data_IF_474548386022
#
_entry.id   IF_474548386022
#
_cell.length_a   1.000
_cell.length_b   1.000
_cell.length_c   1.000
_cell.angle_alpha   90.00
_cell.angle_beta   90.00
_cell.angle_gamma   90.00
#
_symmetry.space_group_name_H-M   'P 1'
#
loop_
_entity.id
_entity.type
_entity.pdbx_description
1 polymer ?
#
# COMPACT_ATOMS: atom_id res chain seq x y z
N UNK A 1 62.82 28.06 20.25
CA UNK A 1 62.55 27.08 19.34
C UNK A 1 60.83 27.14 19.34
N UNK A 2 60.24 26.84 18.42
CA UNK A 2 58.64 27.05 18.42
C UNK A 2 58.21 25.82 18.88
N UNK A 3 56.40 26.69 19.36
CA UNK A 3 55.76 25.01 19.97
C UNK A 3 55.22 24.67 18.08
N UNK A 4 54.94 23.40 18.55
CA UNK A 4 54.23 22.91 17.22
C UNK A 4 52.93 22.10 17.55
N UNK A 5 51.88 23.13 17.15
CA UNK A 5 50.26 23.02 17.54
C UNK A 5 49.86 21.78 16.29
N UNK A 6 49.55 20.75 17.24
CA UNK A 6 48.51 19.57 16.41
C UNK A 6 46.70 20.22 16.25
N UNK A 7 47.02 20.51 15.02
CA UNK A 7 45.68 20.86 13.88
C UNK A 7 44.93 19.87 13.93
N UNK A 8 43.93 19.75 14.87
CA UNK A 8 42.35 18.32 14.60
C UNK A 8 41.94 19.08 13.38
N UNK A 9 42.28 18.27 12.62
CA UNK A 9 40.97 18.81 11.72
C UNK A 9 39.72 17.92 11.38
N UNK A 10 38.71 19.16 11.78
CA UNK A 10 37.54 18.38 12.88
C UNK A 10 36.40 18.28 11.13
N UNK A 11 35.96 16.94 10.69
CA UNK A 11 35.54 16.37 10.15
C UNK A 11 34.20 16.89 10.16
N UNK A 12 33.45 17.66 9.32
CA UNK A 12 32.32 18.30 9.31
C UNK A 12 31.32 16.96 9.35
N UNK A 13 30.28 16.88 10.23
CA UNK A 13 29.27 15.37 9.29
C UNK A 13 28.28 15.80 8.77
N UNK A 14 27.68 17.46 8.72
CA UNK A 14 26.57 18.50 8.48
C UNK A 14 25.56 17.82 7.37
N UNK A 15 26.73 17.39 5.95
CA UNK A 15 25.95 17.11 4.52
C UNK A 15 25.37 15.69 4.22
N UNK A 16 25.16 14.67 5.20
CA UNK A 16 24.96 13.74 5.69
C UNK A 16 23.67 13.66 5.53
N UNK A 17 22.60 14.51 6.35
CA UNK A 17 21.85 14.25 7.25
C UNK A 17 20.71 15.10 5.92
N UNK A 18 20.88 16.23 5.32
CA UNK A 18 19.73 16.92 4.63
C UNK A 18 19.49 16.11 3.16
N UNK A 19 20.63 15.13 2.48
CA UNK A 19 20.60 14.52 1.59
C UNK A 19 19.67 12.98 2.02
N UNK A 20 19.96 12.36 2.77
CA UNK A 20 18.84 11.11 2.89
C UNK A 20 17.17 11.62 3.60
N UNK A 21 17.20 13.11 4.17
CA UNK A 21 15.48 13.49 4.50
C UNK A 21 15.25 13.96 3.05
N UNK A 22 15.39 14.73 2.49
CA UNK A 22 14.96 14.50 0.83
C UNK A 22 14.79 13.82 -0.03
N UNK A 23 15.09 12.58 -0.15
CA UNK A 23 15.95 11.64 -0.73
C UNK A 23 14.04 11.04 0.02
N UNK A 24 13.90 10.42 1.26
CA UNK A 24 13.18 9.67 2.02
C UNK A 24 11.45 10.72 0.97
N UNK A 25 11.76 11.89 1.37
CA UNK A 25 10.49 12.55 1.03
C UNK A 25 10.05 12.02 -0.90
N UNK A 26 11.31 11.97 -1.72
CA UNK A 26 11.02 11.74 -2.71
C UNK A 26 10.87 10.23 -3.85
N UNK A 27 10.96 9.82 -2.33
CA UNK A 27 11.16 7.93 -2.40
C UNK A 27 9.07 7.94 -2.59
N UNK A 28 8.67 8.40 -2.05
CA UNK A 28 7.36 7.97 -1.51
C UNK A 28 6.31 9.15 -2.64
N UNK A 29 6.89 10.17 -3.75
CA UNK A 29 5.85 10.81 -4.64
C UNK A 29 6.83 10.52 -6.40
N UNK A 30 7.10 9.33 -6.52
CA UNK A 30 7.00 8.84 -8.20
C UNK A 30 6.03 9.89 -9.10
N UNK A 31 6.40 10.62 -9.76
CA UNK A 31 5.73 10.66 -11.09
C UNK A 31 5.56 10.36 -12.23
N UNK A 32 6.20 9.02 -12.78
CA UNK A 32 6.07 8.18 -13.63
C UNK A 32 6.05 6.73 -13.01
N UNK A 33 5.76 5.26 -13.90
CA UNK A 33 5.64 4.19 -13.55
C UNK A 33 6.90 3.79 -13.58
N UNK A 34 8.18 4.33 -13.99
CA UNK A 34 9.59 4.04 -14.30
C UNK A 34 10.16 4.44 -12.97
N UNK A 35 9.86 5.81 -12.01
CA UNK A 35 10.38 6.09 -10.83
C UNK A 35 9.87 5.09 -10.04
N UNK A 36 8.35 4.77 -9.89
CA UNK A 36 7.63 3.74 -8.86
C UNK A 36 8.28 2.59 -8.86
N UNK A 37 9.08 2.31 -10.19
CA UNK A 37 9.26 0.68 -10.62
C UNK A 37 10.84 1.02 -9.07
N UNK A 38 11.90 1.82 -10.43
CA UNK A 38 13.18 1.98 -9.31
C UNK A 38 12.65 1.88 -8.05
N UNK A 39 12.21 2.68 -7.21
CA UNK A 39 11.67 2.50 -5.93
C UNK A 39 11.34 1.87 -5.08
N UNK A 40 10.59 1.14 -5.63
CA UNK A 40 9.96 -0.42 -5.46
C UNK A 40 11.23 -1.69 -5.25
N UNK A 41 11.73 -1.42 -6.07
CA UNK A 41 13.26 -2.18 -6.34
C UNK A 41 14.24 -1.98 -5.23
N UNK A 42 14.52 -0.90 -5.48
CA UNK A 42 16.02 -0.17 -4.77
C UNK A 42 15.50 0.06 -3.16
N UNK A 43 14.78 0.31 -2.69
CA UNK A 43 14.73 1.57 -1.37
C UNK A 43 13.34 0.75 -0.82
N UNK A 44 12.35 0.26 -1.36
CA UNK A 44 11.07 -0.45 -0.59
C UNK A 44 11.50 -1.51 -0.21
N UNK A 45 12.53 -2.56 0.80
CA UNK A 45 13.14 -3.66 1.13
C UNK A 45 12.00 -4.21 2.08
N UNK A 46 10.95 -3.59 2.80
CA UNK A 46 10.42 -4.23 3.64
C UNK A 46 8.75 -4.24 3.13
N UNK A 47 8.24 -5.36 3.80
CA UNK A 47 6.50 -5.28 3.40
C UNK A 47 5.98 -4.37 3.88
N UNK A 48 6.30 -3.95 5.56
CA UNK A 48 5.58 -2.38 5.76
C UNK A 48 6.01 -1.58 5.09
N UNK A 49 7.16 -1.20 4.92
CA UNK A 49 7.36 -0.09 3.92
C UNK A 49 6.65 -0.17 2.66
N UNK A 50 6.81 -1.09 1.80
CA UNK A 50 6.23 -1.18 0.90
C UNK A 50 4.50 -0.74 0.82
N UNK A 51 3.76 -1.29 1.77
CA UNK A 51 2.05 -1.18 2.24
C UNK A 51 1.89 0.11 2.87
N UNK A 52 3.16 0.89 3.43
CA UNK A 52 2.91 2.33 3.51
C UNK A 52 2.72 3.12 2.17
N UNK A 53 4.02 2.99 1.62
CA UNK A 53 4.40 3.57 0.49
C UNK A 53 2.81 3.62 -0.70
N UNK A 54 2.25 2.38 -0.87
CA UNK A 54 0.76 1.97 -1.05
C UNK A 54 -0.09 2.77 -0.82
N UNK A 55 -0.30 2.94 0.63
CA UNK A 55 -1.64 3.99 1.21
C UNK A 55 -1.17 5.00 1.16
N UNK A 56 0.05 5.91 1.45
CA UNK A 56 0.52 7.17 0.57
C UNK A 56 -0.03 7.60 -0.50
N UNK A 57 0.40 6.75 -1.99
CA UNK A 57 -0.36 7.19 -3.06
C UNK A 57 -1.22 6.97 -3.16
N UNK A 58 -2.08 5.75 -2.57
CA UNK A 58 -3.64 5.56 -2.86
C UNK A 58 -3.82 5.48 -4.49
N UNK A 59 -4.96 5.22 -4.51
CA UNK A 59 -5.84 4.53 -5.62
C UNK A 59 -5.70 5.50 -7.01
N UNK A 60 -5.84 7.16 -6.72
CA UNK A 60 -5.43 7.97 -8.17
C UNK A 60 -4.54 7.86 -8.20
N UNK A 61 -3.34 7.94 -7.45
CA UNK A 61 -2.12 8.45 -7.92
C UNK A 61 -0.93 6.89 -8.78
N UNK A 62 -1.61 5.68 -8.22
CA UNK A 62 -1.57 4.65 -8.92
C UNK A 62 -2.35 4.30 -9.96
N UNK A 63 -3.36 4.20 -9.80
CA UNK A 63 -4.16 4.88 -11.20
C UNK A 63 -3.46 5.43 -12.44
N UNK A 64 -3.16 7.16 -12.25
CA UNK A 64 -2.70 7.57 -12.76
C UNK A 64 -1.12 7.23 -13.40
N UNK A 65 -0.26 6.55 -12.45
CA UNK A 65 1.12 5.91 -13.01
C UNK A 65 1.04 4.75 -13.73
N UNK A 66 0.20 3.80 -13.34
CA UNK A 66 -0.28 2.69 -14.26
C UNK A 66 -1.06 2.41 -14.98
N UNK A 67 -1.92 3.50 -15.86
CA UNK A 67 -2.97 3.31 -16.94
C UNK A 67 -2.48 2.82 -17.93
N UNK A 68 -1.45 2.64 -18.61
CA UNK A 68 -1.23 1.73 -19.63
C UNK A 68 -0.93 0.19 -19.25
N UNK A 69 0.13 0.30 -18.24
CA UNK A 69 0.04 -1.28 -17.26
C UNK A 69 0.98 -1.14 -16.18
N UNK A 70 0.61 -1.31 -15.24
CA UNK A 70 1.10 -1.77 -14.04
C UNK A 70 2.52 -2.61 -14.37
N UNK A 71 3.07 -3.33 -15.33
CA UNK A 71 4.04 -4.48 -15.74
C UNK A 71 4.04 -5.66 -14.80
N UNK A 72 5.05 -6.36 -15.27
CA UNK A 72 5.27 -8.34 -15.43
C UNK A 72 5.74 -8.49 -13.66
N UNK A 73 4.68 -9.15 -12.92
CA UNK A 73 5.36 -9.23 -11.26
C UNK A 73 4.94 -8.57 -10.90
N UNK A 74 4.74 -7.14 -11.23
CA UNK A 74 4.70 -6.23 -10.08
C UNK A 74 3.14 -6.38 -9.12
N UNK A 75 2.43 -6.50 -10.21
CA UNK A 75 0.64 -6.64 -9.79
C UNK A 75 0.85 -7.80 -8.14
N UNK A 76 1.43 -8.67 -8.50
CA UNK A 76 1.55 -9.88 -7.45
C UNK A 76 1.85 -9.07 -6.22
N UNK A 77 3.15 -9.10 -6.45
CA UNK A 77 3.55 -8.05 -5.32
C UNK A 77 2.93 -7.03 -4.67
N UNK A 78 2.28 -5.80 -5.61
CA UNK A 78 1.51 -5.14 -4.95
C UNK A 78 0.28 -6.11 -4.05
N UNK A 79 -0.58 -6.56 -4.26
CA UNK A 79 -1.12 -7.82 -3.67
C UNK A 79 -0.63 -8.25 -2.07
N UNK A 80 0.58 -9.02 -2.65
CA UNK A 80 1.20 -9.36 -1.28
C UNK A 80 1.45 -8.23 -0.15
N UNK A 81 1.91 -7.37 -0.49
CA UNK A 81 2.26 -6.49 0.21
C UNK A 81 1.03 -5.78 0.81
N UNK A 82 -0.01 -6.01 -0.13
CA UNK A 82 -1.57 -5.33 0.95
C UNK A 82 -1.79 -6.34 1.75
N UNK A 83 -2.15 -7.65 1.23
CA UNK A 83 -2.47 -8.68 2.02
C UNK A 83 -1.74 -9.32 3.22
N UNK A 84 -0.57 -8.87 3.15
CA UNK A 84 0.76 -9.28 4.59
C UNK A 84 0.21 -8.02 5.54
N UNK A 85 -0.58 -6.95 5.20
CA UNK A 85 -0.25 -5.54 6.03
C UNK A 85 -1.70 -4.71 6.47
N UNK A 86 -2.70 -5.33 5.68
CA UNK A 86 -4.12 -4.44 5.43
C UNK A 86 -4.87 -4.66 6.66
N UNK A 87 -5.24 -3.38 7.12
CA UNK A 87 -5.71 -3.57 8.64
C UNK A 87 -7.16 -2.63 8.61
N UNK A 88 -8.03 -2.67 9.61
CA UNK A 88 -9.44 -1.95 9.20
C UNK A 88 -10.12 -1.05 8.78
N UNK A 89 -8.72 -0.15 9.49
CA UNK A 89 -8.54 0.94 9.49
C UNK A 89 -8.17 1.80 8.36
N UNK A 90 -8.02 0.97 7.02
CA UNK A 90 -6.86 1.08 6.05
C UNK A 90 -7.98 0.84 4.75
N UNK A 91 -8.91 0.00 4.81
CA UNK A 91 -10.15 -0.97 4.33
C UNK A 91 -10.18 0.04 2.96
N UNK A 92 -10.78 1.25 2.92
CA UNK A 92 -11.38 2.08 2.15
C UNK A 92 -10.38 2.44 0.74
N UNK A 93 -9.04 2.79 1.69
CA UNK A 93 -7.95 2.77 1.22
C UNK A 93 -7.91 1.93 0.05
N UNK A 94 -7.72 0.80 0.72
CA UNK A 94 -7.11 -0.42 -0.05
C UNK A 94 -8.11 -0.98 -0.97
N UNK A 95 -9.24 -0.59 -0.73
CA UNK A 95 -10.57 -1.12 -2.02
C UNK A 95 -10.60 0.03 -3.45
N UNK A 96 -9.84 1.26 -2.68
CA UNK A 96 -9.79 2.50 -3.69
C UNK A 96 -8.30 2.14 -4.74
N UNK A 97 -7.31 1.46 -4.13
CA UNK A 97 -6.01 0.85 -4.76
C UNK A 97 -6.23 -0.22 -5.59
N UNK A 98 -7.19 -1.01 -5.18
CA UNK A 98 -7.42 -2.39 -5.82
C UNK A 98 -8.45 -1.66 -7.09
N UNK A 99 -9.50 -0.91 -7.01
CA UNK A 99 -9.96 -0.39 -8.16
C UNK A 99 -9.27 0.19 -9.23
N UNK A 100 -8.39 1.05 -8.71
CA UNK A 100 -7.13 1.78 -9.88
C UNK A 100 -6.69 0.72 -10.58
N UNK A 101 -5.91 -0.21 -9.96
CA UNK A 101 -5.14 -1.45 -10.40
C UNK A 101 -6.44 -2.20 -11.54
N UNK A 102 -7.35 -2.30 -11.06
CA UNK A 102 -8.41 -3.22 -11.95
C UNK A 102 -8.38 -2.33 -13.64
N UNK A 103 -8.55 -0.97 -13.01
CA UNK A 103 -8.88 -0.31 -14.30
C UNK A 103 -7.70 -0.21 -15.37
N UNK A 104 -6.21 -0.42 -14.91
CA UNK A 104 -5.41 -0.45 -16.30
C UNK A 104 -5.40 -1.25 -17.04
N UNK A 105 -4.97 -0.62 -18.48
CA UNK A 105 -5.52 -1.24 -19.85
C UNK A 105 -5.33 -2.98 -19.84
N UNK A 106 -3.68 -3.18 -19.05
CA UNK A 106 -3.15 -4.71 -19.25
C UNK A 106 -4.18 -5.65 -17.94
N UNK A 107 -4.65 -5.23 -17.21
CA UNK A 107 -5.29 -5.60 -15.98
C UNK A 107 -5.42 -7.10 -16.44
N UNK A 108 -6.14 -7.51 -17.29
CA UNK A 108 -6.92 -9.27 -17.35
C UNK A 108 -5.59 -10.38 -17.59
N UNK A 109 -4.12 -9.45 -18.10
CA UNK A 109 -3.00 -9.75 -18.85
C UNK A 109 -2.33 -10.23 -16.97
N UNK A 110 -2.02 -9.30 -16.54
CA UNK A 110 -1.14 -9.15 -15.48
C UNK A 110 -2.03 -10.48 -14.70
N UNK A 111 -2.95 -10.31 -14.39
CA UNK A 111 -3.80 -11.43 -13.54
C UNK A 111 -3.91 -12.49 -13.82
N UNK A 112 -3.77 -12.82 -15.03
CA UNK A 112 -3.37 -13.99 -15.70
C UNK A 112 -1.92 -14.89 -15.33
N UNK A 113 -1.28 -13.71 -15.50
CA UNK A 113 0.37 -14.45 -15.38
C UNK A 113 0.69 -14.16 -13.65
N UNK A 114 0.05 -14.15 -13.01
CA UNK A 114 -0.17 -14.01 -11.15
C UNK A 114 0.40 -15.79 -11.17
N UNK A 115 1.59 -16.00 -10.14
CA UNK A 115 2.10 -17.20 -9.61
C UNK A 115 0.47 -17.74 -8.73
N UNK A 116 0.30 -19.36 -8.19
CA UNK A 116 -0.11 -19.30 -7.37
C UNK A 116 -0.31 -19.22 -6.30
N UNK A 117 1.02 -18.50 -5.72
CA UNK A 117 1.09 -18.32 -4.44
C UNK A 117 0.82 -16.43 -4.54
N UNK A 118 0.57 -15.79 -5.86
CA UNK A 118 0.36 -14.63 -5.74
C UNK A 118 -1.27 -14.47 -5.48
N UNK A 119 -1.69 -15.35 -6.26
CA UNK A 119 -3.16 -15.65 -6.52
C UNK A 119 -3.72 -16.02 -5.10
N UNK A 120 -3.15 -16.69 -3.79
CA UNK A 120 -3.42 -17.41 -2.92
C UNK A 120 -3.64 -16.28 -1.46
N UNK A 121 -2.45 -15.15 -2.11
CA UNK A 121 -2.26 -13.95 -1.38
C UNK A 121 -3.55 -12.88 -1.44
N UNK A 122 -3.61 -12.52 -2.75
CA UNK A 122 -4.54 -11.97 -3.42
C UNK A 122 -5.96 -12.69 -3.00
N UNK A 123 -6.68 -13.91 -2.81
CA UNK A 123 -7.80 -14.31 -2.18
C UNK A 123 -7.83 -14.06 -0.78
N UNK A 124 -6.37 -14.12 0.07
CA UNK A 124 -6.08 -13.85 1.52
C UNK A 124 -6.92 -12.40 1.66
N UNK A 125 -6.18 -11.61 0.86
CA UNK A 125 -6.56 -10.01 0.95
C UNK A 125 -8.05 -10.00 0.70
N UNK A 126 -8.79 -10.43 0.15
CA UNK A 126 -10.34 -10.15 0.06
C UNK A 126 -11.17 -10.78 0.66
N UNK A 127 -10.51 -11.79 1.73
CA UNK A 127 -11.24 -12.82 2.26
C UNK A 127 -11.09 -11.86 3.93
N UNK A 128 -9.82 -11.25 4.69
CA UNK A 128 -9.74 -9.86 5.21
C UNK A 128 -10.54 -8.47 4.83
N UNK A 129 -10.29 -8.33 3.78
CA UNK A 129 -11.47 -6.91 3.52
C UNK A 129 -13.00 -7.41 3.94
N UNK A 130 -13.49 -8.57 3.57
CA UNK A 130 -15.15 -9.22 4.03
C UNK A 130 -14.94 -9.23 5.38
N UNK A 131 -14.23 -9.14 6.05
CA UNK A 131 -14.29 -10.04 7.36
C UNK A 131 -14.11 -8.68 8.42
N UNK A 132 -13.91 -7.90 7.88
CA UNK A 132 -13.69 -6.02 8.17
C UNK A 132 -15.22 -5.54 8.34
N UNK A 133 -15.86 -5.80 7.29
CA UNK A 133 -17.12 -4.92 6.71
C UNK A 133 -18.39 -5.95 7.89
N UNK A 134 -18.06 -7.24 8.08
CA UNK A 134 -19.40 -8.00 8.64
C UNK A 134 -19.21 -7.24 10.12
N UNK A 135 -20.19 -7.09 10.76
CA UNK A 135 -20.47 -6.60 11.98
C UNK A 135 -20.45 -8.24 12.53
N UNK A 136 -19.58 -7.94 13.70
CA UNK A 136 -19.07 -9.09 14.62
C UNK A 136 -20.40 -9.29 14.97
N UNK A 137 -20.76 -10.88 14.77
CA UNK A 137 -22.16 -10.98 15.86
C UNK A 137 -21.67 -10.77 17.24
N UNK A 138 -22.37 -9.96 17.90
CA UNK A 138 -22.29 -9.32 19.49
C UNK A 138 -22.56 -10.42 20.13
N UNK A 139 -21.39 -11.19 20.95
CA UNK A 139 -21.49 -12.46 21.86
C UNK A 139 -22.16 -11.52 23.15
N UNK A 140 -23.28 -11.64 23.38
CA UNK A 140 -24.36 -10.74 23.93
C UNK A 140 -23.29 -11.01 25.28
N UNK A 141 -22.68 -10.36 26.26
CA UNK A 141 -21.79 -10.06 27.60
C UNK A 141 -21.83 -8.90 27.75
N UNK A 142 -22.76 -8.25 27.62
CA UNK A 142 -22.59 -7.27 29.16
C UNK A 142 -21.52 -6.24 29.74
N UNK A 143 -21.59 -4.94 29.46
CA UNK A 143 -21.06 -3.64 30.03
C UNK A 143 -21.04 -2.47 29.15
N UNK A 144 -21.65 -1.25 29.36
CA UNK A 144 -21.56 -0.07 29.26
C UNK A 144 -20.64 0.65 29.15
N UNK A 145 -20.30 1.76 27.71
CA UNK A 145 -19.46 2.64 27.74
C UNK A 145 -18.45 2.63 27.10
N UNK A 146 -18.13 2.99 25.79
CA UNK A 146 -17.40 3.67 25.14
C UNK A 146 -17.60 4.31 23.67
N UNK A 147 -17.71 5.74 23.53
CA UNK A 147 -18.15 6.63 22.83
C UNK A 147 -17.85 6.31 21.35
N UNK A 148 -18.65 6.57 20.75
CA UNK A 148 -17.95 7.64 19.95
C UNK A 148 -17.32 7.60 18.74
N UNK A 149 -18.18 6.84 17.68
CA UNK A 149 -17.49 7.75 15.87
C UNK A 149 -18.40 6.38 15.08
N UNK A 150 -19.96 7.34 15.40
CA UNK A 150 -20.96 6.28 14.13
C UNK A 150 -20.42 6.72 12.67
N UNK A 151 -19.96 5.59 12.14
CA UNK A 151 -19.58 5.11 10.61
C UNK A 151 -20.74 4.97 9.97
N UNK A 152 -20.83 6.13 8.94
CA UNK A 152 -21.90 6.62 8.73
C UNK A 152 -22.72 5.22 7.96
N UNK A 153 -23.40 4.95 8.26
CA UNK A 153 -24.05 3.67 7.68
C UNK A 153 -24.19 3.73 6.32
N UNK A 154 -24.41 4.46 5.43
CA UNK A 154 -24.23 4.44 3.93
C UNK A 154 -22.39 4.09 3.60
N UNK A 155 -21.87 4.64 4.01
CA UNK A 155 -20.11 4.87 4.03
C UNK A 155 -19.87 2.84 3.42
N UNK A 156 -20.23 2.42 4.96
CA UNK A 156 -20.01 0.52 4.76
C UNK A 156 -20.77 0.28 3.49
N UNK A 157 -21.79 0.43 3.43
CA UNK A 157 -22.95 -0.42 2.59
C UNK A 157 -22.01 0.13 0.60
N UNK A 158 -21.34 1.28 0.66
CA UNK A 158 -20.83 1.76 -0.29
C UNK A 158 -19.18 0.74 -0.61
N UNK A 159 -18.53 0.91 0.39
CA UNK A 159 -17.24 -0.25 0.82
C UNK A 159 -17.61 -1.74 0.17
N UNK A 160 -18.81 -2.11 0.64
CA UNK A 160 -19.44 -3.35 0.37
C UNK A 160 -19.38 -3.53 -0.69
N UNK A 161 -20.51 -2.54 -1.75
CA UNK A 161 -20.68 -2.69 -2.81
C UNK A 161 -19.40 -2.93 -3.73
N UNK A 162 -17.87 -1.63 -3.16
CA UNK A 162 -17.09 -1.96 -4.06
C UNK A 162 -16.37 -3.17 -3.86
N UNK A 163 -15.97 -3.78 -2.73
CA UNK A 163 -15.65 -5.24 -2.30
C UNK A 163 -16.16 -5.93 -3.47
N UNK A 164 -17.58 -6.36 -3.38
CA UNK A 164 -18.30 -7.19 -4.43
C UNK A 164 -18.04 -6.79 -5.97
N UNK A 165 -17.85 -6.09 -5.96
CA UNK A 165 -17.61 -5.93 -7.77
C UNK A 165 -15.88 -5.96 -7.97
N UNK A 166 -15.36 -5.80 -7.23
CA UNK A 166 -13.50 -6.22 -7.20
C UNK A 166 -13.23 -7.59 -6.93
N UNK A 167 -13.88 -8.33 -6.45
CA UNK A 167 -13.90 -9.95 -6.40
C UNK A 167 -14.34 -10.37 -7.75
N UNK A 168 -15.36 -9.90 -8.10
CA UNK A 168 -15.94 -10.37 -9.76
C UNK A 168 -14.04 -10.34 -10.64
N UNK A 169 -13.55 -8.72 -10.37
CA UNK A 169 -12.58 -8.52 -11.46
C UNK A 169 -11.74 -9.06 -11.26
N UNK A 170 -11.59 -9.36 -9.65
CA UNK A 170 -10.11 -10.49 -9.62
C UNK A 170 -10.21 -11.82 -9.79
N UNK A 171 -11.27 -12.12 -9.85
CA UNK A 171 -11.50 -13.57 -9.94
C UNK A 171 -11.01 -14.36 -8.49
N UNK A 172 -11.52 -13.86 -7.68
CA UNK A 172 -11.33 -14.45 -6.50
C UNK A 172 -12.50 -14.89 -6.22
N UNK A 173 -12.44 -16.29 -5.98
CA UNK A 173 -13.86 -17.07 -6.01
C UNK A 173 -13.38 -18.14 -4.59
#
# INVERSE_FOLDING_TARGET
MLSQQRHVSASNPRKKSNHWIVREKTLLQPETSAEFYRDWRRYLRSGPERYQALLRLGGPKLGHLFQTDVGFGLLGELLVALADHVRPADRLVVLGILRSLANTRRFALNLSLMSYAERESCRNLFRKLQAMGTPRPMQEGLSQEEQGLERQPGGLQEEERLLQELVGLYQVD
#
